data_IF_785438124438
#
_entry.id   IF_785438124438
#
_cell.length_a   1.000
_cell.length_b   1.000
_cell.length_c   1.000
_cell.angle_alpha   90.00
_cell.angle_beta   90.00
_cell.angle_gamma   90.00
#
_symmetry.space_group_name_H-M   'P 1'
#
loop_
_entity.id
_entity.type
_entity.pdbx_description
1 polymer ?
#
# COMPACT_ATOMS: atom_id res chain seq x y z
N UNK A 1 3.17 10.85 -17.79
CA UNK A 1 4.18 10.79 -17.95
C UNK A 1 4.98 11.19 -18.69
N UNK A 2 4.44 11.95 -20.32
CA UNK A 2 5.29 12.75 -20.82
C UNK A 2 5.75 14.40 -20.23
N UNK A 3 4.67 14.64 -18.95
CA UNK A 3 5.21 15.82 -18.58
C UNK A 3 6.05 15.49 -17.53
N UNK A 4 6.43 14.39 -17.10
CA UNK A 4 7.81 13.97 -16.18
C UNK A 4 9.31 13.77 -17.27
N UNK A 5 8.71 13.19 -17.76
CA UNK A 5 10.11 13.39 -19.27
C UNK A 5 10.78 15.10 -19.48
N UNK A 6 9.39 15.40 -20.02
CA UNK A 6 9.66 16.77 -19.72
C UNK A 6 10.49 17.28 -19.16
N UNK A 7 9.80 17.44 -17.55
CA UNK A 7 10.70 18.04 -16.46
C UNK A 7 12.19 17.55 -16.06
N UNK A 8 12.14 15.96 -16.45
CA UNK A 8 13.29 15.57 -16.13
C UNK A 8 14.37 16.06 -17.78
N UNK A 9 13.81 16.38 -18.93
CA UNK A 9 14.59 16.84 -19.95
C UNK A 9 15.70 16.07 -20.01
N UNK A 10 17.42 16.28 -20.65
CA UNK A 10 18.26 16.12 -20.62
C UNK A 10 19.09 15.48 -20.32
N UNK A 11 18.22 15.40 -18.51
CA UNK A 11 19.50 15.03 -17.25
C UNK A 11 19.41 14.14 -16.79
N UNK A 12 20.73 13.36 -16.87
CA UNK A 12 20.61 12.02 -16.74
C UNK A 12 20.32 11.47 -15.57
N UNK A 13 20.75 12.33 -14.08
CA UNK A 13 20.49 11.97 -12.68
C UNK A 13 19.22 11.74 -12.81
N UNK A 14 17.88 12.94 -13.38
CA UNK A 14 16.88 13.40 -13.21
C UNK A 14 15.96 12.11 -13.97
N UNK A 15 16.32 11.65 -14.88
CA UNK A 15 16.00 10.44 -15.83
C UNK A 15 16.04 9.48 -15.03
N UNK A 16 17.22 8.67 -14.10
CA UNK A 16 17.69 7.86 -13.63
C UNK A 16 16.34 7.88 -12.38
N UNK A 17 16.10 9.10 -11.72
CA UNK A 17 15.00 9.40 -10.64
C UNK A 17 14.40 8.94 -11.68
N UNK A 18 13.87 9.32 -12.08
CA UNK A 18 12.06 8.84 -12.79
C UNK A 18 11.69 7.80 -13.11
N UNK A 19 12.75 6.88 -13.65
CA UNK A 19 12.74 5.15 -14.04
C UNK A 19 12.74 4.63 -12.70
N UNK A 20 13.37 4.81 -11.47
CA UNK A 20 13.85 4.27 -10.36
C UNK A 20 12.57 4.20 -9.65
N UNK A 21 12.20 5.71 -9.55
CA UNK A 21 10.94 5.60 -8.64
C UNK A 21 9.69 5.22 -9.18
N UNK A 22 9.68 5.68 -10.65
CA UNK A 22 8.37 5.08 -11.20
C UNK A 22 8.48 3.35 -12.04
N UNK A 23 9.52 2.52 -11.81
CA UNK A 23 9.72 0.90 -11.72
C UNK A 23 9.12 1.17 -13.49
N UNK A 24 10.24 2.04 -14.04
CA UNK A 24 10.87 2.03 -15.06
C UNK A 24 12.32 1.39 -15.44
N UNK A 25 12.49 0.78 -16.71
CA UNK A 25 13.48 0.68 -17.18
C UNK A 25 13.93 -0.73 -16.57
N UNK A 26 12.88 -1.79 -16.81
CA UNK A 26 13.82 -2.91 -15.76
C UNK A 26 13.66 -2.56 -14.07
N UNK A 27 13.61 -1.70 -13.23
CA UNK A 27 13.39 -1.50 -12.18
C UNK A 27 11.95 -1.84 -11.82
N UNK A 28 11.80 -2.97 -10.81
CA UNK A 28 10.58 -3.00 -10.36
C UNK A 28 10.13 -2.05 -9.50
N UNK A 29 8.76 -2.07 -9.43
CA UNK A 29 8.12 -1.40 -8.69
C UNK A 29 8.15 -1.41 -7.17
N UNK A 30 8.93 -0.69 -6.19
CA UNK A 30 8.53 -0.77 -4.80
C UNK A 30 7.74 0.64 -4.35
N UNK A 31 6.78 -0.34 -3.49
CA UNK A 31 5.60 0.24 -2.87
C UNK A 31 5.90 1.25 -2.21
N UNK A 32 7.12 0.95 -1.52
CA UNK A 32 7.32 1.70 -0.09
C UNK A 32 8.36 3.35 -0.47
N UNK A 33 8.43 3.65 -1.88
CA UNK A 33 8.67 4.45 -2.71
C UNK A 33 7.69 6.13 -2.35
N UNK A 34 6.93 6.02 -1.94
CA UNK A 34 5.43 6.95 -1.79
C UNK A 34 5.88 8.39 -1.17
N UNK A 35 6.87 8.54 -0.35
CA UNK A 35 7.24 9.81 -0.16
C UNK A 35 8.27 10.45 -1.28
N UNK A 36 9.33 9.76 -1.44
CA UNK A 36 10.20 10.05 -3.05
C UNK A 36 9.21 9.91 -4.15
N UNK A 37 8.50 9.74 -4.43
CA UNK A 37 7.34 9.94 -5.46
C UNK A 37 6.91 10.91 -5.56
N UNK A 38 6.05 11.32 -4.17
CA UNK A 38 5.46 12.53 -3.94
C UNK A 38 5.90 13.74 -3.95
N UNK A 39 7.46 13.51 -3.54
CA UNK A 39 8.80 14.93 -4.03
C UNK A 39 9.04 15.02 -5.11
N UNK A 40 9.34 14.09 -6.00
CA UNK A 40 9.09 14.09 -7.09
C UNK A 40 8.45 15.13 -8.01
N UNK A 41 6.92 14.61 -7.86
CA UNK A 41 5.86 15.06 -8.30
C UNK A 41 5.82 16.70 -8.18
N UNK A 42 6.02 16.57 -6.76
CA UNK A 42 5.94 18.22 -6.39
C UNK A 42 7.27 19.04 -6.83
N UNK A 43 8.46 18.31 -7.00
CA UNK A 43 9.34 19.06 -7.60
C UNK A 43 9.40 19.52 -9.28
N UNK A 44 8.25 18.59 -9.54
CA UNK A 44 7.65 18.66 -11.13
C UNK A 44 6.61 19.72 -11.31
N UNK A 45 6.15 19.86 -10.21
CA UNK A 45 5.19 20.75 -10.54
C UNK A 45 3.17 20.11 -10.60
N UNK A 46 3.92 18.98 -10.20
CA UNK A 46 2.29 17.74 -10.77
C UNK A 46 1.38 17.80 -9.94
N UNK A 47 1.66 17.98 -8.86
CA UNK A 47 0.49 17.94 -7.90
C UNK A 47 0.04 19.83 -7.57
N UNK A 48 -1.13 19.81 -6.82
CA UNK A 48 -1.91 21.00 -6.48
C UNK A 48 -1.21 21.85 -6.01
N UNK A 49 -1.01 20.81 -4.64
CA UNK A 49 -0.07 21.33 -3.53
C UNK A 49 1.28 22.26 -4.18
N UNK A 50 2.03 21.88 -5.22
CA UNK A 50 2.92 22.31 -5.75
C UNK A 50 2.92 23.90 -6.15
N UNK A 51 1.49 24.14 -6.96
CA UNK A 51 1.44 25.52 -7.34
C UNK A 51 0.69 26.17 -6.74
N UNK A 52 1.20 27.33 -6.44
CA UNK A 52 0.51 29.18 -5.83
C UNK A 52 -0.36 29.39 -6.19
N UNK A 53 -1.11 28.36 -7.01
CA UNK A 53 -2.32 29.14 -7.73
C UNK A 53 -3.94 28.74 -6.98
N UNK A 54 -5.00 28.88 -7.61
CA UNK A 54 -5.94 28.96 -6.77
C UNK A 54 -6.67 27.39 -7.08
N UNK A 55 -6.77 26.85 -6.53
CA UNK A 55 -7.45 25.22 -6.86
C UNK A 55 -8.09 24.89 -7.86
N UNK A 56 -7.57 24.42 -8.66
CA UNK A 56 -7.97 24.28 -10.13
C UNK A 56 -8.73 22.56 -10.66
N UNK A 57 -9.59 22.11 -10.19
CA UNK A 57 -10.17 20.50 -10.80
C UNK A 57 -9.47 19.82 -11.44
N UNK A 58 -9.57 20.76 -12.36
CA UNK A 58 -8.85 20.45 -14.09
C UNK A 58 -7.12 19.86 -13.95
N UNK A 59 -6.68 18.84 -14.87
CA UNK A 59 -5.11 18.57 -15.12
C UNK A 59 -4.43 18.58 -14.45
N UNK A 60 -4.57 17.63 -12.80
CA UNK A 60 -3.47 17.26 -12.28
C UNK A 60 -3.11 15.77 -12.39
N UNK A 61 -1.84 14.93 -12.47
CA UNK A 61 -1.36 13.96 -12.72
C UNK A 61 -1.86 13.22 -11.01
N UNK A 62 -1.91 13.57 -10.23
CA UNK A 62 -1.89 13.19 -8.67
C UNK A 62 -3.69 12.93 -8.27
N UNK A 63 -4.25 11.49 -8.41
CA UNK A 63 -5.22 11.04 -7.63
C UNK A 63 -5.57 11.91 -6.82
N UNK A 64 -6.92 12.07 -6.17
CA UNK A 64 -7.47 12.47 -5.28
C UNK A 64 -7.63 14.10 -5.07
N UNK A 65 -7.91 14.49 -3.96
CA UNK A 65 -8.20 16.13 -3.86
C UNK A 65 -7.04 16.81 -3.09
N UNK A 66 -6.99 17.84 -3.58
CA UNK A 66 -5.95 18.58 -3.17
C UNK A 66 -6.03 18.77 -1.24
N UNK A 67 -5.02 18.51 -1.04
CA UNK A 67 -4.81 19.01 0.71
C UNK A 67 -4.35 20.03 0.98
N UNK A 68 -5.06 20.21 2.49
CA UNK A 68 -4.26 22.14 3.00
C UNK A 68 -2.80 21.88 3.48
N UNK A 69 -1.86 22.44 3.30
CA UNK A 69 -0.43 22.65 3.89
C UNK A 69 0.09 21.48 3.16
N UNK A 70 0.88 20.54 4.14
CA UNK A 70 1.98 19.57 3.66
C UNK A 70 1.05 18.59 3.89
N UNK A 71 0.05 18.39 4.26
CA UNK A 71 -0.96 17.19 4.80
C UNK A 71 -0.48 15.97 3.71
N UNK A 72 -0.68 16.35 2.41
CA UNK A 72 0.09 14.81 1.34
C UNK A 72 1.23 14.43 1.81
N UNK A 73 2.23 15.54 1.77
CA UNK A 73 3.67 14.83 2.14
C UNK A 73 3.45 14.27 3.71
N UNK A 74 2.59 14.22 4.71
CA UNK A 74 2.53 13.83 5.90
C UNK A 74 2.22 12.30 5.59
N UNK A 75 0.82 12.41 4.98
CA UNK A 75 0.06 10.83 4.28
C UNK A 75 1.17 10.20 3.44
N UNK A 76 1.70 11.04 2.59
CA UNK A 76 2.83 9.79 2.27
C UNK A 76 3.83 9.18 3.04
N UNK A 77 4.42 10.22 3.87
CA UNK A 77 5.14 9.34 4.84
C UNK A 77 4.46 8.13 5.99
N UNK A 78 3.63 8.84 6.21
CA UNK A 78 2.56 7.90 7.08
C UNK A 78 2.47 6.51 6.11
N UNK A 79 2.18 6.45 4.96
CA UNK A 79 2.03 5.49 4.11
C UNK A 79 3.02 4.47 3.75
N UNK A 80 4.27 4.87 3.74
CA UNK A 80 5.32 4.61 3.50
C UNK A 80 6.14 3.99 4.92
N UNK A 81 5.73 4.51 5.71
CA UNK A 81 5.67 4.03 7.64
C UNK A 81 5.17 2.54 7.11
N UNK A 82 3.79 2.94 6.91
CA UNK A 82 2.95 1.30 7.44
C UNK A 82 3.27 0.33 6.05
N UNK A 83 3.95 0.82 5.17
CA UNK A 83 3.88 -0.40 3.98
C UNK A 83 5.19 -1.03 4.47
N UNK A 84 5.95 0.06 4.65
CA UNK A 84 7.36 -1.33 5.15
C UNK A 84 7.25 -2.14 6.83
N UNK A 85 6.10 -1.00 6.99
CA UNK A 85 6.01 -2.05 8.81
C UNK A 85 5.44 -3.50 8.61
N UNK A 86 4.15 -2.90 7.84
CA UNK A 86 3.63 -5.15 7.28
C UNK A 86 3.79 -5.35 6.25
N UNK A 87 5.55 -5.22 6.21
CA UNK A 87 6.18 -6.35 5.77
C UNK A 87 6.75 -7.29 6.83
N UNK A 88 7.24 -6.97 8.18
CA UNK A 88 8.13 -7.82 8.93
C UNK A 88 7.00 -7.61 10.55
N UNK A 89 6.16 -7.04 10.59
CA UNK A 89 5.11 -7.48 11.63
C UNK A 89 3.31 -6.68 11.10
N UNK A 90 2.42 -8.00 11.61
CA UNK A 90 1.38 -8.15 11.23
C UNK A 90 0.62 -6.93 11.83
N UNK A 91 0.60 -5.73 11.84
CA UNK A 91 -0.13 -4.40 11.84
C UNK A 91 -1.25 -4.71 11.32
N UNK A 92 -1.79 -4.93 10.33
CA UNK A 92 -3.07 -5.32 9.11
C UNK A 92 -4.18 -5.88 10.21
N UNK A 93 -3.77 -6.40 10.92
CA UNK A 93 -5.05 -7.07 12.44
C UNK A 93 -5.17 -6.06 13.35
N UNK A 94 -4.76 -5.20 13.40
CA UNK A 94 -5.09 -3.92 13.77
C UNK A 94 -6.21 -3.04 13.28
N UNK A 95 -6.07 -3.12 12.07
CA UNK A 95 -7.02 -2.07 10.85
C UNK A 95 -8.02 -3.32 10.62
N UNK A 96 -8.33 -4.55 11.51
CA UNK A 96 -9.80 -4.90 11.21
C UNK A 96 -10.35 -5.37 12.31
N UNK A 97 -11.29 -5.74 12.38
CA UNK A 97 -12.76 -5.59 13.51
C UNK A 97 -12.23 -7.09 14.13
N UNK A 98 -12.17 -7.09 15.22
CA UNK A 98 -11.75 -8.43 16.32
C UNK A 98 -12.14 -9.96 15.48
N UNK A 99 -13.42 -9.91 14.60
CA UNK A 99 -13.64 -11.24 13.60
C UNK A 99 -13.56 -10.65 12.04
N UNK A 100 -13.06 -11.04 11.07
CA UNK A 100 -13.29 -10.68 9.98
C UNK A 100 -13.30 -11.91 8.51
N UNK A 101 -13.75 -11.32 7.50
CA UNK A 101 -13.72 -12.82 6.47
C UNK A 101 -11.83 -12.96 6.00
N UNK A 102 -11.42 -13.67 4.79
CA UNK A 102 -10.30 -13.45 4.32
C UNK A 102 -10.24 -12.39 3.02
N UNK A 103 -11.44 -12.63 2.60
CA UNK A 103 -11.91 -11.11 1.76
C UNK A 103 -11.65 -9.42 2.37
N UNK A 104 -11.89 -9.57 3.77
CA UNK A 104 -11.45 -8.38 4.03
C UNK A 104 -10.54 -8.03 4.63
N UNK A 105 -9.21 -9.22 4.67
CA UNK A 105 -8.19 -8.78 5.16
C UNK A 105 -7.22 -8.92 3.72
N UNK A 106 -7.61 -9.41 2.64
CA UNK A 106 -7.02 -8.97 1.32
C UNK A 106 -7.19 -7.84 1.06
N UNK A 107 -8.46 -7.48 0.92
CA UNK A 107 -8.78 -5.78 1.09
C UNK A 107 -7.95 -5.01 1.75
N UNK A 108 -7.76 -5.42 3.00
CA UNK A 108 -6.92 -4.47 3.58
C UNK A 108 -5.86 -3.98 3.32
N UNK A 109 -4.93 -5.45 3.17
CA UNK A 109 -3.36 -5.37 2.59
C UNK A 109 -4.12 -5.00 1.16
N UNK A 110 -4.64 -5.05 0.36
CA UNK A 110 -4.61 -4.41 -1.08
C UNK A 110 -4.52 -3.09 -1.21
N UNK A 111 -5.20 -2.71 -0.45
CA UNK A 111 -5.51 -0.85 0.13
C UNK A 111 -4.29 -0.22 0.67
N UNK A 112 -3.55 -0.94 1.40
CA UNK A 112 -2.29 -0.69 1.90
C UNK A 112 -1.62 -0.50 0.99
N UNK A 113 -1.55 -2.31 0.31
CA UNK A 113 0.27 -2.10 -0.62
C UNK A 113 0.23 -1.35 -2.08
N UNK A 114 -1.16 -1.01 -2.20
CA UNK A 114 -1.57 0.19 -3.62
C UNK A 114 -1.95 -0.90 -4.74
N UNK A 115 -1.70 -2.36 -4.45
CA UNK A 115 -1.67 -3.49 -5.76
C UNK A 115 -2.50 -4.53 -5.45
N UNK A 116 -2.88 -4.82 -6.06
CA UNK A 116 -4.18 -6.31 -6.31
C UNK A 116 -3.04 -7.48 -6.05
N UNK A 117 -3.69 -8.74 -5.31
CA UNK A 117 -3.10 -10.16 -4.78
C UNK A 117 -4.28 -11.26 -5.93
N UNK A 118 -3.55 -12.56 -6.01
CA UNK A 118 -3.93 -13.28 -6.68
C UNK A 118 -4.71 -13.88 -5.57
N UNK A 119 -6.27 -13.96 -5.60
CA UNK A 119 -6.80 -14.40 -4.32
C UNK A 119 -6.35 -16.12 -4.31
N UNK A 120 -6.31 -16.89 -5.14
CA UNK A 120 -5.80 -17.92 -4.43
C UNK A 120 -4.24 -18.06 -3.90
N UNK A 121 -3.67 -17.53 -4.38
CA UNK A 121 -2.67 -17.36 -3.56
C UNK A 121 -2.47 -16.75 -2.27
N UNK A 122 -3.22 -15.89 -2.24
CA UNK A 122 -3.10 -15.42 -0.70
C UNK A 122 -3.92 -16.20 0.20
N UNK A 123 -4.62 -16.97 -0.31
CA UNK A 123 -5.45 -17.77 0.66
C UNK A 123 -4.26 -18.80 1.22
N UNK A 124 -3.87 -19.13 -0.12
CA UNK A 124 -2.70 -20.64 0.70
C UNK A 124 -1.64 -19.69 1.34
N UNK A 125 -1.30 -18.22 1.06
CA UNK A 125 -0.60 -17.77 2.06
C UNK A 125 -0.63 -17.59 4.00
N UNK A 126 -1.91 -17.37 3.49
CA UNK A 126 -2.77 -17.22 4.81
C UNK A 126 -3.14 -18.60 5.61
N UNK A 127 -3.63 -19.46 4.93
CA UNK A 127 -3.34 -20.80 5.56
C UNK A 127 -2.35 -21.37 5.86
N UNK A 128 -0.90 -21.64 5.54
CA UNK A 128 0.54 -21.48 6.07
C UNK A 128 1.21 -20.60 6.53
N UNK A 129 0.34 -19.46 7.51
CA UNK A 129 0.97 -18.60 7.74
C UNK A 129 0.25 -18.94 9.44
N UNK A 130 -0.26 -19.56 9.58
CA UNK A 130 -0.54 -20.05 11.29
C UNK A 130 -1.45 -18.47 11.55
N UNK A 131 -1.11 -17.19 11.45
CA UNK A 131 -1.69 -15.65 11.88
C UNK A 131 -3.16 -16.31 12.39
N UNK A 132 -3.63 -16.74 11.62
CA UNK A 132 -5.02 -16.73 11.51
C UNK A 132 -6.16 -17.69 12.26
N UNK A 133 -7.04 -17.91 12.62
CA UNK A 133 -7.67 -19.15 13.70
C UNK A 133 -9.07 -18.82 12.66
N UNK A 134 -9.77 -19.96 12.31
CA UNK A 134 -11.36 -20.16 12.09
C UNK A 134 -12.22 -19.92 13.61
N UNK A 135 -12.87 -19.35 13.36
CA UNK A 135 -13.80 -18.74 14.52
C UNK A 135 -15.24 -19.87 14.45
N UNK A 136 -15.29 -20.84 13.41
CA UNK A 136 -16.52 -21.58 13.37
C UNK A 136 -17.83 -21.04 13.00
N UNK A 137 -17.69 -19.71 13.25
CA UNK A 137 -19.34 -18.66 12.61
C UNK A 137 -18.86 -17.97 10.89
N UNK A 138 -19.87 -17.45 10.52
CA UNK A 138 -20.15 -17.14 9.08
C UNK A 138 -20.70 -15.83 9.29
N UNK A 139 -20.29 -15.40 8.58
CA UNK A 139 -20.60 -13.88 8.39
C UNK A 139 -22.32 -13.22 7.66
N UNK A 140 -22.37 -13.15 8.39
CA UNK A 140 -24.28 -12.59 8.16
C UNK A 140 -24.44 -11.48 7.46
N UNK A 141 -25.47 -11.53 6.39
CA UNK A 141 -25.91 -10.08 5.92
C UNK A 141 -24.95 -9.31 4.49
N UNK A 142 -24.17 -10.63 3.69
CA UNK A 142 -23.72 -10.53 2.42
C UNK A 142 -24.94 -11.37 1.20
N UNK A 143 -25.09 -10.80 0.27
CA UNK A 143 -25.75 -11.38 -0.60
C UNK A 143 -25.31 -12.30 -1.00
N UNK A 144 -25.30 -13.74 -1.07
CA UNK A 144 -24.55 -14.60 -1.47
C UNK A 144 -24.00 -16.09 -0.57
N UNK A 145 -23.22 -16.50 -0.59
CA UNK A 145 -22.52 -17.50 0.96
C UNK A 145 -21.88 -16.97 1.77
N UNK A 146 -22.38 -17.16 2.38
CA UNK A 146 -21.81 -17.06 4.20
C UNK A 146 -20.02 -17.09 4.27
N UNK A 147 -19.64 -16.12 4.51
CA UNK A 147 -17.97 -16.19 3.83
C UNK A 147 -17.78 -16.86 5.71
N UNK A 148 -16.63 -17.85 5.89
CA UNK A 148 -16.20 -18.34 7.16
C UNK A 148 -15.56 -16.41 7.90
N UNK A 149 -16.26 -16.72 9.14
CA UNK A 149 -14.93 -15.58 9.79
C UNK A 149 -13.77 -16.20 10.87
N UNK A 150 -12.29 -15.82 10.53
CA UNK A 150 -11.21 -15.48 11.02
C UNK A 150 -11.18 -14.83 12.51
N UNK A 151 -10.27 -15.01 12.87
CA UNK A 151 -9.36 -14.57 14.21
C UNK A 151 -8.45 -14.36 14.22
N UNK A 152 -7.39 -13.33 14.33
CA UNK A 152 -5.83 -12.96 14.49
C UNK A 152 -5.59 -14.06 15.75
N UNK A 153 -4.61 -14.25 15.41
CA UNK A 153 -3.87 -15.70 16.58
C UNK A 153 -2.09 -14.71 17.37
N UNK A 154 -2.24 -13.94 18.41
CA UNK A 154 -1.62 -13.47 18.86
C UNK A 154 -0.27 -14.26 18.94
N UNK A 155 -0.68 -14.85 19.89
CA UNK A 155 0.46 -16.44 20.09
C UNK A 155 1.51 -16.57 19.00
N UNK A 156 1.26 -16.76 17.85
CA UNK A 156 2.06 -17.34 16.75
C UNK A 156 3.34 -16.28 16.32
N UNK A 157 3.07 -15.02 16.65
CA UNK A 157 3.78 -13.67 17.16
C UNK A 157 5.14 -14.19 18.26
N UNK A 158 4.69 -14.27 18.75
CA UNK A 158 5.89 -14.69 20.05
C UNK A 158 6.68 -15.76 19.92
N UNK A 159 6.07 -16.67 19.57
CA UNK A 159 6.81 -17.98 19.17
C UNK A 159 7.53 -17.92 17.84
N UNK A 160 7.20 -17.09 16.95
CA UNK A 160 7.52 -16.41 15.73
C UNK A 160 8.90 -15.31 15.90
N UNK A 161 8.88 -14.46 16.88
CA UNK A 161 9.87 -13.43 17.27
C UNK A 161 11.65 -13.93 17.28
N UNK A 162 11.44 -15.65 17.30
CA UNK A 162 13.03 -16.13 17.01
C UNK A 162 13.10 -16.48 15.23
N UNK A 163 12.12 -16.45 14.62
CA UNK A 163 12.03 -17.04 13.12
C UNK A 163 11.96 -16.36 12.10
N UNK A 164 11.03 -14.70 12.43
CA UNK A 164 11.09 -13.78 11.26
C UNK A 164 9.74 -14.60 10.64
N UNK A 165 9.24 -13.08 10.30
CA UNK A 165 7.78 -13.47 9.86
C UNK A 165 7.65 -12.63 8.76
N UNK A 166 7.90 -13.38 6.98
CA UNK A 166 7.52 -12.42 5.82
C UNK A 166 5.99 -12.64 5.66
N UNK A 167 5.59 -11.34 5.50
CA UNK A 167 4.30 -11.01 5.12
C UNK A 167 4.37 -11.40 3.45
N UNK A 168 3.31 -10.94 3.12
CA UNK A 168 3.03 -11.68 1.41
C UNK A 168 3.28 -10.33 0.69
N UNK A 169 3.74 -9.40 0.68
CA UNK A 169 4.22 -8.70 0.62
C UNK A 169 5.60 -8.08 0.25
N UNK A 170 6.60 -8.83 0.66
CA UNK A 170 8.09 -9.71 0.12
C UNK A 170 7.51 -10.58 -1.19
N UNK A 171 8.66 -9.57 -2.17
CA UNK A 171 9.02 -9.91 -3.99
C UNK A 171 9.19 -11.13 -3.38
#
# INVERSE_FOLDING_TARGET
MEALEGWAGGAPSKRARVAGLLGKDGQGWNEDLVLPRYELLWEAGLVPEAQRKEPTTEGWLAPGLEMTHDHRRILATAIARLRSKIKYRPVVFELLPREFTLLDLQQTMEAIAGRTFHKPNFRRFIEQSDLVEETGRLASGLAGRPAKLFRFRPAVLAERSFTGTKLPIVK
#
